data_IF_005485507697
#
_entry.id   IF_005485507697
#
_cell.length_a   1.000
_cell.length_b   1.000
_cell.length_c   1.000
_cell.angle_alpha   90.00
_cell.angle_beta   90.00
_cell.angle_gamma   90.00
#
_symmetry.space_group_name_H-M   'P 1'
#
loop_
_entity.id
_entity.type
_entity.pdbx_description
1 polymer ?
#
# COMPACT_ATOMS: atom_id res chain seq x y z
N UNK A 1 7.61 39.36 -24.41
CA UNK A 1 6.52 38.22 -24.16
C UNK A 1 7.72 37.47 -23.17
N UNK A 2 7.43 37.61 -22.09
CA UNK A 2 8.30 36.61 -21.63
C UNK A 2 8.33 35.02 -21.32
N UNK A 3 9.77 34.81 -21.76
CA UNK A 3 9.53 33.26 -21.70
C UNK A 3 9.99 33.43 -19.71
N UNK A 4 8.62 33.03 -19.34
CA UNK A 4 8.52 32.83 -17.81
C UNK A 4 9.21 31.65 -18.10
N UNK A 5 10.36 31.58 -17.01
CA UNK A 5 11.64 30.60 -16.97
C UNK A 5 10.31 29.29 -16.61
N UNK A 6 10.96 27.93 -17.66
CA UNK A 6 10.17 27.10 -16.82
C UNK A 6 9.60 26.03 -15.56
N UNK A 7 10.92 26.61 -14.84
CA UNK A 7 10.81 26.72 -13.36
C UNK A 7 9.87 27.08 -13.01
N UNK A 8 9.39 28.10 -13.39
CA UNK A 8 8.09 29.19 -12.30
C UNK A 8 6.73 28.51 -12.82
N UNK A 9 6.79 28.03 -13.91
CA UNK A 9 5.36 27.67 -14.50
C UNK A 9 5.25 26.46 -13.22
N UNK A 10 6.30 25.59 -13.01
CA UNK A 10 6.51 24.41 -12.53
C UNK A 10 6.11 24.72 -10.91
N UNK A 11 6.59 25.91 -10.42
CA UNK A 11 6.37 25.79 -8.88
C UNK A 11 4.98 26.25 -8.78
N UNK A 12 4.13 27.09 -10.01
CA UNK A 12 2.85 27.45 -10.02
C UNK A 12 2.38 26.08 -9.93
N UNK A 13 2.53 25.56 -10.86
CA UNK A 13 1.63 23.96 -10.71
C UNK A 13 1.88 23.35 -9.65
N UNK A 14 3.16 22.76 -8.80
CA UNK A 14 3.65 22.31 -7.44
C UNK A 14 2.42 23.13 -6.56
N UNK A 15 2.52 23.87 -6.48
CA UNK A 15 0.90 24.98 -5.95
C UNK A 15 -0.20 24.39 -5.98
N UNK A 16 -0.45 24.53 -7.21
CA UNK A 16 -1.74 23.98 -7.74
C UNK A 16 -1.85 22.49 -6.98
N UNK A 17 -1.14 21.84 -7.30
CA UNK A 17 -1.51 20.66 -6.74
C UNK A 17 -1.46 20.11 -5.32
N UNK A 18 -0.81 21.14 -4.74
CA UNK A 18 -0.53 20.91 -3.28
C UNK A 18 -2.12 21.26 -2.74
N UNK A 19 -2.75 22.62 -3.44
CA UNK A 19 -4.13 22.88 -3.09
C UNK A 19 -5.20 21.39 -3.53
N UNK A 20 -4.97 21.01 -4.61
CA UNK A 20 -6.26 19.95 -4.91
C UNK A 20 -5.97 18.97 -4.12
N UNK A 21 -4.97 18.46 -3.51
CA UNK A 21 -4.18 17.46 -2.66
C UNK A 21 -4.76 17.77 -0.99
N UNK A 22 -5.01 19.01 -0.96
CA UNK A 22 -5.58 19.29 0.47
C UNK A 22 -7.26 19.22 0.45
N UNK A 23 -7.33 19.72 -0.59
CA UNK A 23 -9.04 19.43 -0.42
C UNK A 23 -9.82 18.11 -1.21
N UNK A 24 -8.17 17.33 -1.26
CA UNK A 24 -8.57 15.72 -2.02
C UNK A 24 -9.26 15.48 -3.54
N UNK A 25 -9.05 16.47 -3.92
CA UNK A 25 -9.84 16.60 -5.38
C UNK A 25 -9.26 15.47 -6.60
N UNK A 26 -9.30 14.40 -6.73
CA UNK A 26 -8.47 13.60 -6.97
C UNK A 26 -7.90 13.36 -8.62
N UNK A 27 -9.16 13.95 -9.13
CA UNK A 27 -9.44 14.20 -10.31
C UNK A 27 -8.83 15.35 -10.94
N UNK A 28 -8.58 16.40 -10.52
CA UNK A 28 -7.94 17.30 -10.67
C UNK A 28 -6.83 17.66 -10.59
N UNK A 29 -6.10 16.51 -9.25
CA UNK A 29 -4.81 16.07 -8.81
C UNK A 29 -4.34 15.53 -10.14
N UNK A 30 -5.03 15.04 -10.60
CA UNK A 30 -4.16 13.80 -11.98
C UNK A 30 -4.10 14.59 -13.13
N UNK A 31 -4.67 15.15 -13.45
CA UNK A 31 -4.81 16.08 -14.84
C UNK A 31 -3.33 17.40 -14.42
N UNK A 32 -3.43 17.40 -13.54
CA UNK A 32 -2.10 18.90 -13.04
C UNK A 32 -0.73 17.72 -12.97
N UNK A 33 -0.73 16.74 -12.72
CA UNK A 33 0.17 16.16 -12.10
C UNK A 33 1.02 15.25 -13.81
N UNK A 34 -0.09 15.30 -14.66
CA UNK A 34 0.03 14.53 -16.31
C UNK A 34 0.78 16.10 -16.62
N UNK A 35 -0.01 17.64 -16.39
CA UNK A 35 0.70 18.25 -17.23
C UNK A 35 2.16 18.91 -16.73
N UNK A 36 2.29 18.54 -15.11
CA UNK A 36 3.65 18.49 -14.93
C UNK A 36 4.67 17.37 -15.37
N UNK A 37 4.34 16.63 -15.23
CA UNK A 37 5.24 15.54 -15.87
C UNK A 37 5.67 15.65 -17.26
N UNK A 38 4.59 16.27 -18.73
CA UNK A 38 4.49 16.90 -19.62
C UNK A 38 5.79 17.94 -19.73
N UNK A 39 5.84 18.89 -18.77
CA UNK A 39 6.63 19.90 -18.70
C UNK A 39 8.06 19.35 -18.11
N UNK A 40 8.08 18.54 -16.98
CA UNK A 40 9.29 17.90 -16.81
C UNK A 40 10.01 17.19 -18.06
N UNK A 41 9.56 16.50 -18.92
CA UNK A 41 10.11 16.01 -20.11
C UNK A 41 10.43 17.00 -21.20
N UNK A 42 9.81 18.23 -21.14
CA UNK A 42 10.33 19.27 -21.89
C UNK A 42 11.59 20.14 -21.49
N UNK A 43 12.01 19.58 -20.18
CA UNK A 43 13.16 19.99 -19.88
C UNK A 43 13.05 20.48 -18.28
N UNK A 44 12.89 19.45 -17.41
CA UNK A 44 13.20 19.77 -16.35
C UNK A 44 14.67 19.67 -15.08
N UNK A 45 14.62 20.52 -14.23
CA UNK A 45 15.85 20.49 -13.21
C UNK A 45 15.57 19.18 -12.46
N UNK A 46 16.69 18.85 -11.89
CA UNK A 46 16.82 17.38 -11.04
C UNK A 46 15.89 17.06 -10.01
N UNK A 47 16.35 18.20 -9.30
CA UNK A 47 15.41 18.38 -8.14
C UNK A 47 13.95 18.51 -8.12
N UNK A 48 13.73 19.27 -9.15
CA UNK A 48 12.20 19.59 -9.43
C UNK A 48 11.55 18.03 -10.11
N UNK A 49 12.25 17.05 -10.36
CA UNK A 49 11.93 15.86 -10.71
C UNK A 49 11.77 15.17 -9.14
N UNK A 50 12.36 15.10 -8.87
CA UNK A 50 12.36 15.03 -7.36
C UNK A 50 11.02 14.95 -6.72
N UNK A 51 10.65 16.06 -6.69
CA UNK A 51 9.61 16.62 -5.90
C UNK A 51 8.25 16.57 -6.51
N UNK A 52 8.49 16.68 -8.00
CA UNK A 52 7.26 15.60 -8.30
C UNK A 52 6.90 13.92 -8.54
N UNK A 53 8.30 13.32 -7.86
CA UNK A 53 7.91 11.78 -8.05
C UNK A 53 7.24 11.94 -6.00
N UNK A 54 7.60 12.63 -5.47
CA UNK A 54 6.93 12.86 -3.94
C UNK A 54 5.11 13.21 -4.56
N UNK A 55 4.98 14.15 -5.08
CA UNK A 55 3.76 14.80 -5.07
C UNK A 55 3.04 13.40 -5.91
N UNK A 56 3.59 12.90 -6.78
CA UNK A 56 2.75 11.49 -7.44
C UNK A 56 2.66 10.17 -6.36
N UNK A 57 3.49 9.98 -5.45
CA UNK A 57 3.53 9.02 -4.43
C UNK A 57 2.59 9.57 -3.86
N UNK A 58 2.20 10.72 -3.30
CA UNK A 58 1.03 10.86 -2.12
C UNK A 58 0.00 11.19 -2.98
N UNK A 59 -0.42 11.49 -4.26
CA UNK A 59 -1.47 11.45 -4.89
C UNK A 59 -1.77 10.01 -5.29
N UNK A 60 -0.88 8.69 -5.31
CA UNK A 60 -0.77 7.28 -5.38
C UNK A 60 -1.24 6.97 -4.26
N UNK A 61 -1.15 7.17 -3.03
CA UNK A 61 -1.21 7.14 -1.85
C UNK A 61 -2.86 6.93 -1.61
N UNK A 62 -3.24 8.41 -2.07
CA UNK A 62 -4.43 9.13 -1.46
C UNK A 62 -5.49 8.01 -2.88
N UNK A 63 -5.39 7.55 -3.68
CA UNK A 63 -5.79 6.47 -4.96
C UNK A 63 -6.22 5.39 -4.40
N UNK A 64 -5.39 5.00 -3.14
CA UNK A 64 -4.93 3.47 -2.69
C UNK A 64 -4.10 2.22 -3.52
N UNK A 65 -3.67 3.23 -4.55
CA UNK A 65 -2.07 2.57 -5.10
C UNK A 65 -0.93 2.36 -4.51
N UNK A 66 -0.95 2.00 -3.35
CA UNK A 66 0.27 1.57 -2.53
C UNK A 66 1.58 1.20 -3.16
N UNK A 67 1.39 0.40 -4.04
CA UNK A 67 2.32 -0.15 -5.20
C UNK A 67 3.63 0.73 -5.81
N UNK A 68 2.78 1.88 -6.43
CA UNK A 68 3.12 2.60 -7.36
C UNK A 68 3.89 3.90 -5.58
N UNK A 69 3.15 3.71 -4.93
CA UNK A 69 3.75 4.94 -4.19
C UNK A 69 4.64 4.46 -3.77
N UNK A 70 4.82 2.80 -2.96
CA UNK A 70 6.05 3.09 -1.69
C UNK A 70 7.40 2.61 -3.04
N UNK A 71 7.22 2.74 -4.80
CA UNK A 71 8.11 2.74 -5.55
C UNK A 71 8.91 4.19 -5.63
N UNK A 72 8.01 5.08 -5.83
CA UNK A 72 8.49 6.49 -5.73
C UNK A 72 8.76 6.81 -4.72
N UNK A 73 8.20 6.46 -3.42
CA UNK A 73 8.65 6.90 -2.43
C UNK A 73 10.05 6.81 -1.91
N UNK A 74 10.26 5.13 -2.17
CA UNK A 74 12.04 4.71 -1.68
C UNK A 74 12.97 5.28 -2.75
N UNK A 75 12.71 6.11 -3.52
CA UNK A 75 13.59 6.10 -4.74
C UNK A 75 13.79 7.91 -3.94
N UNK A 76 12.97 8.21 -3.73
CA UNK A 76 13.20 10.14 -3.13
C UNK A 76 13.61 10.12 -1.86
N UNK A 77 13.77 8.80 -1.10
CA UNK A 77 14.22 9.08 0.47
C UNK A 77 15.50 9.79 0.42
N UNK A 78 16.79 9.33 0.05
CA UNK A 78 17.83 10.09 -0.30
C UNK A 78 17.90 11.30 -0.83
N UNK A 79 17.00 11.99 -1.07
CA UNK A 79 17.00 13.11 -2.02
C UNK A 79 15.68 13.88 -1.88
N UNK A 80 14.97 14.07 -0.26
CA UNK A 80 14.15 14.70 0.20
C UNK A 80 14.20 15.94 0.37
N UNK A 81 13.49 17.28 -0.37
CA UNK A 81 13.53 18.53 -0.23
C UNK A 81 12.04 18.92 0.00
N UNK A 82 10.74 17.99 -0.08
CA UNK A 82 9.70 18.93 0.42
C UNK A 82 9.21 18.75 1.71
N UNK A 83 9.78 19.79 1.91
CA UNK A 83 9.60 20.07 3.30
C UNK A 83 7.91 21.23 3.30
N UNK A 84 7.99 21.61 2.16
CA UNK A 84 6.17 21.90 1.75
C UNK A 84 5.04 21.19 2.51
N UNK A 85 5.28 20.17 1.86
CA UNK A 85 4.34 18.81 1.86
C UNK A 85 3.85 18.45 3.29
N UNK A 86 5.11 17.85 3.69
CA UNK A 86 5.11 17.14 5.03
C UNK A 86 7.27 17.34 5.49
N UNK A 87 7.10 17.01 7.40
CA UNK A 87 8.18 16.82 7.56
C UNK A 87 8.99 15.47 6.74
N UNK A 88 10.13 15.21 7.09
CA UNK A 88 10.71 14.49 6.46
C UNK A 88 10.77 12.90 8.20
N UNK A 89 10.27 13.26 8.74
CA UNK A 89 9.85 12.09 10.28
C UNK A 89 8.44 11.55 9.60
N UNK A 90 7.23 12.04 8.86
CA UNK A 90 6.08 12.25 8.91
C UNK A 90 6.33 11.49 6.99
N UNK A 91 7.01 11.79 5.89
CA UNK A 91 7.31 11.19 4.93
C UNK A 91 7.91 9.64 5.10
N UNK A 92 8.90 9.63 6.00
CA UNK A 92 9.63 8.25 6.12
C UNK A 92 8.50 7.50 7.22
N UNK A 93 7.32 7.73 7.93
CA UNK A 93 6.14 7.29 8.12
C UNK A 93 5.01 6.63 7.10
N UNK A 94 5.19 7.30 6.28
CA UNK A 94 4.45 7.26 4.89
C UNK A 94 5.02 6.27 3.78
N UNK A 95 6.27 6.34 3.44
CA UNK A 95 7.55 5.23 2.83
C UNK A 95 7.38 3.81 3.22
N UNK A 96 7.38 3.74 5.22
CA UNK A 96 7.36 2.65 6.02
C UNK A 96 6.06 2.15 5.71
N UNK A 97 4.75 2.57 5.96
CA UNK A 97 3.22 2.14 5.91
C UNK A 97 3.07 1.70 4.39
N UNK A 98 3.43 2.57 3.27
CA UNK A 98 3.19 2.02 2.12
C UNK A 98 4.17 0.93 1.53
N UNK A 99 5.57 1.07 1.79
CA UNK A 99 6.17 -0.21 1.74
C UNK A 99 6.04 -1.88 2.45
N UNK A 100 5.56 -1.50 3.56
CA UNK A 100 5.02 -2.50 4.29
C UNK A 100 3.92 -3.29 3.46
N UNK A 101 2.78 -2.29 2.79
CA UNK A 101 1.74 -3.17 2.11
C UNK A 101 1.91 -3.64 1.15
N UNK A 102 2.78 -2.61 0.35
CA UNK A 102 3.53 -3.08 -1.09
C UNK A 102 4.36 -3.92 -1.68
N UNK A 103 5.37 -4.32 -0.63
CA UNK A 103 6.61 -4.77 -1.24
C UNK A 103 6.27 -6.20 -0.43
N UNK A 104 6.92 -7.18 -1.51
CA UNK A 104 7.05 -8.49 -1.38
C UNK A 104 8.12 -8.53 -0.06
N UNK A 105 8.47 -9.64 0.99
CA UNK A 105 9.49 -9.27 1.80
C UNK A 105 10.58 -9.85 2.08
N UNK A 106 11.07 -9.83 0.60
CA UNK A 106 12.51 -9.77 -0.14
C UNK A 106 13.30 -8.28 -0.28
N UNK A 107 12.80 -7.76 -1.00
CA UNK A 107 12.53 -5.92 -1.32
C UNK A 107 12.25 -5.02 -0.41
N UNK A 108 11.63 -5.51 0.82
CA UNK A 108 11.18 -5.02 2.54
C UNK A 108 12.25 -5.05 3.01
N UNK A 109 12.78 -6.41 2.99
CA UNK A 109 14.42 -6.63 3.87
C UNK A 109 15.62 -5.60 2.69
N UNK A 110 15.65 -5.74 2.07
CA UNK A 110 16.59 -4.84 1.15
C UNK A 110 16.27 -3.23 1.35
N UNK A 111 15.29 -2.93 0.62
CA UNK A 111 15.00 -1.55 0.56
C UNK A 111 14.81 -0.74 2.05
N UNK A 112 13.99 -1.36 2.79
CA UNK A 112 13.53 -0.58 4.06
C UNK A 112 14.19 -1.37 5.29
N UNK A 113 14.38 -2.13 5.47
CA UNK A 113 15.23 -2.72 6.73
C UNK A 113 16.84 -2.37 6.94
N UNK A 114 17.36 -2.82 4.86
CA UNK A 114 18.41 -2.13 5.63
C UNK A 114 19.11 -1.15 4.86
N UNK A 115 17.83 -0.18 4.63
CA UNK A 115 18.25 1.17 4.12
C UNK A 115 18.43 2.12 5.05
N UNK A 116 19.85 2.69 5.05
CA UNK A 116 20.69 3.23 6.22
C UNK A 116 19.79 4.69 6.34
N UNK A 117 19.48 5.39 5.10
CA UNK A 117 18.24 6.71 5.45
C UNK A 117 16.99 6.31 5.64
N UNK A 118 16.59 4.62 5.96
CA UNK A 118 15.37 4.82 6.71
C UNK A 118 15.76 4.90 8.25
N UNK A 119 16.66 3.46 8.53
CA UNK A 119 16.94 3.38 9.65
C UNK A 119 17.89 4.73 10.88
N UNK A 120 18.05 5.71 10.43
CA UNK A 120 18.41 6.45 11.36
C UNK A 120 17.11 7.35 11.45
N UNK A 121 16.26 7.34 11.06
CA UNK A 121 14.94 8.46 11.66
C UNK A 121 13.99 6.80 12.17
N UNK A 122 14.10 5.97 11.62
CA UNK A 122 12.72 4.86 12.43
C UNK A 122 13.63 5.24 13.65
N UNK A 123 14.94 5.51 14.28
CA UNK A 123 15.45 5.31 15.93
C UNK A 123 14.16 6.12 16.51
N UNK A 124 14.50 7.78 15.71
CA UNK A 124 13.35 8.82 16.41
C UNK A 124 12.22 8.50 16.59
N UNK A 125 11.51 7.72 16.14
CA UNK A 125 9.73 6.80 15.65
C UNK A 125 9.54 5.27 16.35
N UNK A 126 9.75 4.95 17.01
CA UNK A 126 10.34 3.75 17.95
C UNK A 126 8.56 3.31 17.71
N UNK A 127 7.83 3.49 17.56
CA UNK A 127 6.48 2.72 17.53
C UNK A 127 6.32 2.69 15.94
N UNK A 128 6.60 2.98 14.62
CA UNK A 128 6.18 2.67 13.97
C UNK A 128 8.02 1.85 13.15
N UNK A 129 9.12 1.86 14.41
CA UNK A 129 9.96 1.03 14.33
C UNK A 129 9.50 -0.40 14.55
N UNK A 130 8.85 -0.33 15.86
CA UNK A 130 8.36 -1.74 16.60
C UNK A 130 7.62 -2.41 15.75
N UNK A 131 6.25 -1.56 14.95
CA UNK A 131 5.66 -2.45 13.97
C UNK A 131 6.13 -2.90 12.48
N UNK A 132 7.05 -2.03 12.29
CA UNK A 132 8.03 -2.81 10.91
C UNK A 132 8.80 -4.19 11.30
N UNK A 133 9.22 -4.45 12.61
CA UNK A 133 10.17 -4.99 12.77
C UNK A 133 9.73 -6.08 13.46
N UNK A 134 7.96 -6.24 14.49
CA UNK A 134 7.29 -7.24 14.70
C UNK A 134 6.82 -7.75 13.49
N UNK A 135 6.28 -7.65 12.59
CA UNK A 135 6.32 -7.97 11.12
C UNK A 135 7.08 -8.99 10.55
N UNK A 136 8.15 -8.48 10.46
CA UNK A 136 9.73 -8.91 9.56
C UNK A 136 10.05 -10.14 10.76
N UNK A 137 10.16 -9.99 11.94
CA UNK A 137 10.18 -10.91 13.26
C UNK A 137 9.69 -12.24 13.43
N UNK A 138 8.16 -12.10 12.74
CA UNK A 138 6.95 -12.51 13.22
C UNK A 138 6.84 -12.77 14.45
N UNK A 139 6.76 -11.50 14.83
CA UNK A 139 6.00 -11.19 16.49
C UNK A 139 4.62 -10.62 16.36
N UNK A 140 3.68 -11.84 16.18
CA UNK A 140 2.48 -11.24 15.69
C UNK A 140 1.65 -11.03 16.52
N UNK A 141 1.51 -10.61 17.62
CA UNK A 141 1.13 -10.41 18.97
C UNK A 141 1.07 -9.14 18.96
N UNK A 142 2.57 -8.64 19.34
CA UNK A 142 2.82 -7.09 19.41
C UNK A 142 2.73 -6.60 17.96
N UNK A 143 2.90 -7.06 16.92
CA UNK A 143 2.19 -6.58 15.75
C UNK A 143 0.66 -6.25 15.74
N UNK A 144 -0.12 -7.05 16.49
CA UNK A 144 -1.53 -6.57 16.61
C UNK A 144 -1.79 -5.48 17.65
N UNK A 145 -1.25 -5.02 18.37
CA UNK A 145 -0.80 -4.46 19.75
C UNK A 145 -0.19 -2.90 18.59
N UNK A 146 0.24 -2.97 17.94
CA UNK A 146 1.19 -1.98 17.14
C UNK A 146 0.08 -1.64 15.85
N UNK A 147 -0.68 -2.46 15.35
CA UNK A 147 -1.55 -2.39 14.50
C UNK A 147 -2.55 -1.49 14.91
N UNK A 148 -3.03 -1.34 16.16
CA UNK A 148 -4.17 -0.64 17.10
C UNK A 148 -4.00 0.52 16.96
N UNK A 149 -2.23 1.07 17.29
CA UNK A 149 -1.91 2.61 17.54
C UNK A 149 -1.56 2.65 15.77
N UNK A 150 -1.24 1.77 14.97
CA UNK A 150 -1.44 2.71 13.57
C UNK A 150 -2.61 2.71 13.32
N UNK A 151 -3.76 2.34 13.21
CA UNK A 151 -4.88 2.26 13.04
C UNK A 151 -5.30 3.52 13.54
N UNK A 152 -5.38 4.12 15.09
CA UNK A 152 -5.68 5.28 14.76
C UNK A 152 -4.30 6.53 14.85
N UNK A 153 -3.27 6.91 14.45
CA UNK A 153 -2.56 7.28 13.87
C UNK A 153 -3.40 7.39 12.17
N UNK A 154 -3.67 6.72 11.59
CA UNK A 154 -3.89 6.83 10.14
C UNK A 154 -5.09 7.44 10.04
N UNK A 155 -6.09 7.60 11.17
CA UNK A 155 -7.44 8.07 11.62
C UNK A 155 -6.76 9.39 11.73
N UNK A 156 -5.89 9.99 12.31
CA UNK A 156 -5.29 11.05 12.56
C UNK A 156 -4.99 12.12 10.90
N UNK A 157 -4.25 11.02 10.67
CA UNK A 157 -3.77 11.72 8.68
C UNK A 157 -4.67 12.29 7.98
N UNK A 158 -4.44 12.92 7.39
CA UNK A 158 -5.75 13.96 6.12
C UNK A 158 -5.92 12.96 5.30
N UNK A 159 -4.43 12.13 4.64
CA UNK A 159 -4.67 11.63 3.69
C UNK A 159 -5.42 10.09 3.44
N UNK A 160 -4.95 9.50 4.43
CA UNK A 160 -5.15 8.38 5.20
C UNK A 160 -6.27 7.93 5.91
N UNK A 161 -6.88 8.86 6.24
CA UNK A 161 -8.47 8.66 7.16
C UNK A 161 -9.35 7.92 6.40
N UNK A 162 -9.46 8.95 4.65
CA UNK A 162 -10.46 7.81 4.37
C UNK A 162 -10.27 6.82 4.11
N UNK A 163 -8.84 5.89 4.06
CA UNK A 163 -8.32 4.77 3.67
C UNK A 163 -7.89 3.75 4.56
N UNK A 164 -8.00 4.18 6.35
CA UNK A 164 -7.61 3.30 7.24
C UNK A 164 -8.05 2.20 7.30
N UNK A 165 -8.98 1.83 7.20
CA UNK A 165 -9.73 0.52 6.83
C UNK A 165 -9.36 -0.46 6.22
N UNK A 166 -9.14 0.24 4.70
CA UNK A 166 -8.82 -0.59 3.82
C UNK A 166 -6.93 -1.06 4.03
N UNK A 167 -6.43 -0.21 4.28
CA UNK A 167 -5.13 -0.10 5.20
C UNK A 167 -5.03 -1.52 6.43
N UNK A 168 -5.93 -1.54 7.25
CA UNK A 168 -5.66 -2.79 8.37
C UNK A 168 -6.78 -4.06 7.91
N UNK A 169 -7.25 -4.07 6.95
CA UNK A 169 -7.69 -5.12 6.28
C UNK A 169 -6.66 -5.84 5.61
N UNK A 170 -6.22 -5.08 4.98
CA UNK A 170 -4.73 -5.82 3.50
C UNK A 170 -3.50 -6.25 4.76
N UNK A 171 -3.31 -5.49 5.66
CA UNK A 171 -2.33 -5.36 6.89
C UNK A 171 -2.73 -7.01 7.33
N UNK A 172 -4.10 -7.15 8.07
CA UNK A 172 -4.31 -8.31 8.93
C UNK A 172 -4.15 -9.35 7.88
N UNK A 173 -4.67 -9.61 6.67
CA UNK A 173 -4.55 -10.68 5.19
C UNK A 173 -3.07 -10.80 5.20
N UNK A 174 -2.17 -10.19 4.84
CA UNK A 174 -0.65 -9.75 5.02
C UNK A 174 -0.40 -10.97 6.05
N UNK A 175 -0.40 -10.71 7.60
CA UNK A 175 -0.08 -10.88 8.69
C UNK A 175 -0.49 -12.89 8.53
N UNK A 176 -1.56 -13.18 8.30
CA UNK A 176 -2.27 -14.24 8.52
C UNK A 176 -1.82 -15.17 6.91
N UNK A 177 -1.89 -14.39 6.34
CA UNK A 177 -1.01 -15.04 4.93
C UNK A 177 0.89 -15.49 5.45
N UNK A 178 1.52 -15.16 5.89
CA UNK A 178 2.66 -14.86 6.47
C UNK A 178 2.71 -15.91 6.91
N UNK A 179 2.08 -16.25 8.11
CA UNK A 179 1.61 -17.48 8.66
C UNK A 179 1.33 -18.72 8.69
N UNK A 180 0.37 -18.68 7.94
CA UNK A 180 0.13 -20.06 6.96
C UNK A 180 0.93 -20.64 6.12
N UNK A 181 1.43 -19.18 5.27
CA UNK A 181 2.08 -20.14 4.49
C UNK A 181 3.25 -20.64 4.38
N UNK A 182 3.86 -21.20 6.17
CA UNK A 182 4.99 -21.77 6.34
C UNK A 182 4.15 -22.85 7.10
N UNK A 183 3.50 -23.30 7.39
CA UNK A 183 2.73 -24.36 7.71
C UNK A 183 1.60 -25.01 6.38
N UNK A 184 2.02 -26.22 6.12
CA UNK A 184 0.76 -27.07 5.72
C UNK A 184 -0.82 -27.39 6.39
N UNK A 185 -0.93 -27.13 7.66
CA UNK A 185 -1.91 -27.49 8.69
C UNK A 185 -1.15 -26.94 10.14
N UNK A 186 -2.19 -25.85 10.39
CA UNK A 186 -2.29 -25.58 11.80
C UNK A 186 -3.03 -25.56 12.92
N UNK A 187 -3.18 -25.63 13.75
CA UNK A 187 -4.33 -25.48 15.26
C UNK A 187 -4.77 -23.91 14.95
N UNK A 188 -6.46 -23.87 15.21
CA UNK A 188 -6.66 -22.51 15.64
C UNK A 188 -6.21 -22.08 16.87
N UNK A 189 -6.06 -22.94 18.10
CA UNK A 189 -5.73 -22.63 19.15
C UNK A 189 -3.77 -22.17 19.15
N UNK A 190 -2.91 -22.89 18.86
CA UNK A 190 -1.66 -21.69 18.37
C UNK A 190 -1.86 -20.53 17.47
N UNK A 191 -2.54 -20.68 16.88
CA UNK A 191 -2.78 -19.58 16.03
C UNK A 191 -3.30 -18.35 16.96
N UNK A 192 -4.15 -18.47 17.75
CA UNK A 192 -4.74 -17.37 18.85
C UNK A 192 -3.77 -17.11 19.91
N UNK A 193 -3.07 -17.70 20.20
CA UNK A 193 -1.81 -17.85 20.99
C UNK A 193 -0.83 -16.90 20.82
N UNK A 194 -0.97 -17.33 19.28
CA UNK A 194 0.49 -16.06 18.50
C UNK A 194 0.30 -14.93 18.12
N UNK A 195 -1.30 -14.83 17.64
CA UNK A 195 -1.62 -13.36 17.48
C UNK A 195 -2.02 -12.91 18.99
N UNK A 196 -2.09 -13.59 19.66
CA UNK A 196 -2.74 -12.60 21.56
C UNK A 196 -4.11 -12.92 21.39
N UNK A 197 -4.53 -13.29 21.17
CA UNK A 197 -6.20 -13.18 20.51
C UNK A 197 -7.06 -14.17 20.66
N UNK A 198 -8.68 -14.43 21.02
CA UNK A 198 -9.36 -15.41 21.08
C UNK A 198 -9.87 -16.35 20.31
N UNK A 199 -9.76 -17.68 20.01
CA UNK A 199 -10.03 -17.88 19.23
C UNK A 199 -11.17 -18.02 18.28
N UNK A 200 -12.32 -17.61 18.44
CA UNK A 200 -13.75 -17.09 18.40
C UNK A 200 -13.25 -15.79 17.41
N UNK A 201 -12.45 -14.45 17.53
CA UNK A 201 -12.07 -13.82 16.80
C UNK A 201 -11.18 -14.12 15.56
N UNK A 202 -10.46 -15.12 15.57
CA UNK A 202 -9.43 -15.55 14.74
C UNK A 202 -10.67 -16.71 13.52
N UNK A 203 -11.45 -17.66 14.38
CA UNK A 203 -12.29 -17.83 13.38
C UNK A 203 -12.96 -17.06 12.74
N UNK A 204 -13.57 -15.84 13.07
CA UNK A 204 -14.49 -15.06 12.33
C UNK A 204 -13.88 -14.37 11.30
N UNK A 205 -12.55 -13.76 11.59
CA UNK A 205 -12.05 -13.38 10.40
C UNK A 205 -11.15 -13.50 9.14
N UNK A 206 -10.76 -15.43 9.87
CA UNK A 206 -10.40 -15.83 8.43
C UNK A 206 -11.83 -16.51 7.88
N UNK A 207 -12.97 -16.63 8.06
CA UNK A 207 -13.76 -17.05 7.63
C UNK A 207 -14.39 -15.66 6.75
N UNK A 208 -14.43 -14.57 6.79
CA UNK A 208 -14.22 -13.97 5.99
C UNK A 208 -13.25 -13.23 5.15
N UNK A 209 -12.23 -13.81 5.23
CA UNK A 209 -11.04 -13.50 4.29
C UNK A 209 -11.14 -14.80 2.88
N UNK A 210 -11.36 -16.08 3.52
CA UNK A 210 -11.74 -17.10 2.69
C UNK A 210 -12.52 -16.95 1.59
N UNK A 211 -13.99 -16.56 2.64
CA UNK A 211 -15.64 -16.01 1.85
C UNK A 211 -15.03 -15.46 0.33
N UNK A 212 -14.21 -14.37 0.92
CA UNK A 212 -13.21 -13.21 -0.35
C UNK A 212 -12.75 -13.74 -1.09
N UNK A 213 -12.58 -14.95 -1.14
CA UNK A 213 -10.92 -15.68 -1.77
C UNK A 213 -9.58 -14.88 -1.77
N UNK A 214 -9.90 -14.47 -0.61
CA UNK A 214 -8.48 -13.24 -0.21
C UNK A 214 -7.37 -14.22 0.72
N UNK A 215 -7.63 -15.36 1.19
CA UNK A 215 -6.98 -16.11 2.12
C UNK A 215 -7.10 -17.84 1.16
N UNK A 216 -5.76 -18.89 0.58
CA UNK A 216 -6.06 -19.87 -0.03
C UNK A 216 -6.28 -20.88 1.61
N UNK A 217 -6.91 -20.85 2.40
CA UNK A 217 -7.00 -21.97 3.80
C UNK A 217 -8.41 -22.10 3.75
N UNK A 218 -8.30 -23.46 4.54
CA UNK A 218 -9.81 -24.03 4.80
C UNK A 218 -9.87 -24.12 6.13
N UNK A 219 -10.73 -23.71 6.77
CA UNK A 219 -10.86 -24.44 8.27
C UNK A 219 -11.99 -25.55 8.32
N UNK A 220 -11.31 -26.41 9.34
CA UNK A 220 -12.31 -27.75 10.04
C UNK A 220 -12.33 -27.21 11.66
N UNK A 221 -13.57 -26.43 11.90
CA UNK A 221 -14.23 -26.40 13.10
C UNK A 221 -14.21 -27.16 14.24
N UNK A 222 -14.33 -28.93 13.45
CA UNK A 222 -14.76 -29.71 14.68
C UNK A 222 -13.52 -30.49 14.92
N UNK A 223 -12.73 -30.29 14.18
CA UNK A 223 -10.94 -30.47 14.38
C UNK A 223 -9.98 -29.20 14.59
N UNK A 224 -10.51 -28.22 14.44
CA UNK A 224 -9.91 -26.89 15.49
C UNK A 224 -8.72 -26.71 14.26
N UNK A 225 -9.11 -26.95 12.91
CA UNK A 225 -7.58 -26.72 12.42
C UNK A 225 -7.49 -26.01 11.03
N UNK A 226 -6.66 -25.46 10.94
CA UNK A 226 -6.64 -24.76 9.72
C UNK A 226 -5.54 -25.35 8.22
N UNK A 227 -6.50 -25.86 7.36
CA UNK A 227 -5.81 -26.75 6.22
C UNK A 227 -5.35 -25.17 4.91
N UNK A 228 -4.06 -25.52 4.36
CA UNK A 228 -3.91 -24.49 3.80
C UNK A 228 -3.55 -25.34 2.23
N UNK A 229 -4.20 -24.35 1.31
CA UNK A 229 -4.86 -24.87 0.41
C UNK A 229 -3.73 -24.03 -0.98
N UNK A 230 -2.16 -25.02 -1.14
CA UNK A 230 -1.54 -24.56 -2.23
C UNK A 230 -2.42 -24.46 -3.64
N UNK A 231 -2.92 -23.41 -4.16
CA UNK A 231 -3.46 -23.64 -5.17
C UNK A 231 -2.08 -23.04 -6.29
N UNK A 232 -2.18 -24.86 -7.12
CA UNK A 232 -1.51 -24.54 -8.52
C UNK A 232 -1.31 -23.43 -8.65
N UNK A 233 -0.25 -22.99 -9.59
CA UNK A 233 -0.31 -21.96 -10.42
C UNK A 233 -0.85 -21.87 -11.72
N UNK A 234 -0.96 -22.57 -12.44
CA UNK A 234 -1.64 -22.99 -13.43
C UNK A 234 -2.88 -22.89 -13.44
N UNK A 235 -3.82 -23.32 -11.79
CA UNK A 235 -5.16 -23.15 -12.33
C UNK A 235 -5.75 -21.66 -11.79
N UNK A 236 -4.78 -20.98 -11.40
CA UNK A 236 -5.01 -19.48 -10.35
C UNK A 236 -5.11 -18.86 -11.84
N UNK A 237 -3.47 -19.06 -12.87
CA UNK A 237 -3.42 -18.48 -14.34
C UNK A 237 -4.84 -18.76 -15.11
N UNK A 238 -5.75 -19.81 -14.85
CA UNK A 238 -6.75 -20.41 -15.96
C UNK A 238 -7.57 -19.65 -15.09
N UNK A 239 -8.34 -19.46 -13.75
CA UNK A 239 -9.14 -19.07 -13.26
C UNK A 239 -8.97 -17.04 -13.90
N UNK A 240 -8.03 -16.55 -13.28
CA UNK A 240 -7.78 -15.56 -14.00
C UNK A 240 -8.11 -15.28 -15.17
N UNK A 241 -7.53 -16.18 -16.15
CA UNK A 241 -7.92 -16.02 -17.71
C UNK A 241 -9.10 -15.74 -18.11
N UNK A 242 -10.13 -16.94 -17.45
CA UNK A 242 -11.23 -16.56 -17.67
C UNK A 242 -11.91 -15.43 -17.47
N UNK A 243 -12.16 -14.85 -16.26
CA UNK A 243 -12.55 -13.52 -15.42
C UNK A 243 -11.97 -12.58 -16.13
N UNK A 244 -10.96 -12.29 -16.84
CA UNK A 244 -10.42 -11.26 -17.86
C UNK A 244 -11.12 -11.50 -19.31
N UNK A 245 -11.30 -12.18 -19.68
CA UNK A 245 -12.07 -12.95 -20.78
C UNK A 245 -13.53 -12.82 -20.68
N UNK A 246 -14.17 -12.86 -19.61
CA UNK A 246 -15.57 -12.65 -19.48
C UNK A 246 -15.86 -10.99 -19.55
N UNK A 247 -15.11 -10.38 -18.57
CA UNK A 247 -15.31 -9.25 -18.53
C UNK A 247 -14.67 -8.18 -20.25
N UNK A 248 -13.83 -8.58 -21.21
CA UNK A 248 -13.71 -8.52 -22.13
C UNK A 248 -14.46 -8.75 -23.35
N UNK A 249 -15.39 -9.91 -23.29
CA UNK A 249 -16.37 -9.86 -24.22
C UNK A 249 -17.71 -9.69 -23.79
N UNK A 250 -17.69 -9.04 -22.46
CA UNK A 250 -19.21 -8.35 -22.03
C UNK A 250 -18.84 -6.98 -22.67
N UNK A 251 -17.79 -6.41 -22.49
CA UNK A 251 -17.34 -5.05 -23.11
C UNK A 251 -17.50 -5.06 -24.49
N UNK A 252 -17.03 -5.76 -25.23
CA UNK A 252 -17.04 -5.98 -26.90
C UNK A 252 -18.97 -6.16 -27.47
N UNK A 253 -19.73 -7.08 -26.41
CA UNK A 253 -20.94 -7.16 -26.98
C UNK A 253 -21.33 -6.13 -26.61
N UNK A 254 -21.49 -5.41 -25.47
CA UNK A 254 -21.89 -3.83 -25.25
C UNK A 254 -21.58 -2.79 -26.46
N UNK A 255 -20.54 -2.78 -27.17
CA UNK A 255 -19.57 -2.15 -28.23
C UNK A 255 -20.36 -2.26 -29.44
N UNK A 256 -20.31 -3.73 -29.76
CA UNK A 256 -21.08 -3.99 -31.01
C UNK A 256 -22.12 -3.65 -31.13
N UNK A 257 -23.35 -3.55 -29.39
CA UNK A 257 -24.61 -3.45 -30.16
C UNK A 257 -24.76 -1.66 -30.20
N UNK A 258 -23.85 -1.11 -29.75
CA UNK A 258 -23.98 0.53 -29.85
C UNK A 258 -23.43 1.34 -31.50
N UNK A 259 -22.13 -0.01 -31.76
CA UNK A 259 -21.91 -0.07 -33.34
C UNK A 259 -23.14 0.11 -34.18
N UNK A 260 -23.97 -1.11 -34.15
CA UNK A 260 -24.68 -1.75 -34.97
C UNK A 260 -25.96 -0.96 -34.69
N UNK A 261 -25.98 0.27 -34.15
CA UNK A 261 -27.13 1.08 -33.98
C UNK A 261 -26.91 2.26 -35.00
#
# INVERSE_FOLDING_TARGET
MTMESIGSKLDVLFGKIKNDLFELNYKDASKSLEEAKALIEEGGDWDRKNRLKVYQGLHSMSIRDFKQAANLFLDTISTFTCYELCDYKTFIGYTVISAMLALPRVELRTNVIKGSGILEVLHDLPDIQEYLFSLYNCQYSKFFEKLAWVEDYLKSDRYLAPHYRYYIREMRILAYAQLIGSYRSLSLAYMSQTFGVSVDFIEAELAKFIAAGRLNCKIDKVRGIVETNRPDNKNEQYQRCIKQGDALLNRIQKLSRVINI
#
